data_IF_076507943568
#
_entry.id   IF_076507943568
#
_cell.length_a   1.000
_cell.length_b   1.000
_cell.length_c   1.000
_cell.angle_alpha   90.00
_cell.angle_beta   90.00
_cell.angle_gamma   90.00
#
_symmetry.space_group_name_H-M   'P 1'
#
loop_
_entity.id
_entity.type
_entity.pdbx_description
1 polymer ?
#
# COMPACT_ATOMS: atom_id res chain seq x y z
N UNK A 1 -9.08 13.75 -17.05
CA UNK A 1 -8.88 12.56 -17.87
C UNK A 1 -9.35 11.25 -17.16
N UNK A 2 -8.69 11.07 -15.79
CA UNK A 2 -9.32 10.16 -15.05
C UNK A 2 -10.36 10.03 -14.65
N UNK A 3 -11.16 10.82 -13.73
CA UNK A 3 -12.21 10.98 -13.61
C UNK A 3 -13.87 11.66 -14.17
N UNK A 4 -13.28 11.45 -15.44
CA UNK A 4 -14.45 11.83 -16.83
C UNK A 4 -14.67 10.33 -17.06
N UNK A 5 -14.03 9.47 -16.85
CA UNK A 5 -13.89 7.96 -17.33
C UNK A 5 -14.59 7.17 -16.37
N UNK A 6 -15.12 7.29 -14.88
CA UNK A 6 -15.35 6.92 -13.84
C UNK A 6 -17.28 6.37 -14.38
N UNK A 7 -17.41 5.32 -14.42
CA UNK A 7 -18.74 4.55 -13.86
C UNK A 7 -19.43 4.99 -12.57
N UNK A 8 -20.75 4.87 -12.94
CA UNK A 8 -20.99 5.18 -11.74
C UNK A 8 -21.28 3.92 -10.61
N UNK A 9 -20.64 4.70 -9.08
CA UNK A 9 -20.08 3.30 -7.81
C UNK A 9 -19.24 2.83 -8.37
N UNK A 10 -17.74 3.52 -9.30
CA UNK A 10 -16.54 3.14 -9.36
C UNK A 10 -16.01 3.85 -8.09
N UNK A 11 -14.50 2.81 -8.25
CA UNK A 11 -13.90 3.31 -6.69
C UNK A 11 -12.61 4.03 -7.50
N UNK A 12 -12.28 5.83 -7.30
CA UNK A 12 -10.73 5.36 -7.27
C UNK A 12 -9.84 5.55 -6.79
N UNK A 13 -8.77 4.84 -6.38
CA UNK A 13 -7.77 5.16 -5.49
C UNK A 13 -6.73 5.73 -5.94
N UNK A 14 -6.12 7.11 -4.81
CA UNK A 14 -5.19 7.57 -5.01
C UNK A 14 -3.97 7.03 -3.82
N UNK A 15 -3.08 6.45 -4.10
CA UNK A 15 -1.72 6.13 -3.05
C UNK A 15 -1.02 7.39 -3.37
N UNK A 16 -0.56 8.24 -2.00
CA UNK A 16 0.42 8.83 -1.72
C UNK A 16 -0.24 10.13 -2.31
N UNK A 17 -1.53 10.33 -1.74
CA UNK A 17 -2.30 11.42 -2.27
C UNK A 17 -1.64 12.59 -1.52
N UNK A 18 -1.08 13.05 -0.65
CA UNK A 18 -0.57 14.05 -0.01
C UNK A 18 0.68 14.70 -0.95
N UNK A 19 0.62 14.02 -2.26
CA UNK A 19 1.74 14.26 -3.45
C UNK A 19 1.14 15.42 -4.15
N UNK A 20 -0.44 15.30 -4.31
CA UNK A 20 -1.34 16.10 -4.84
C UNK A 20 -0.70 17.16 -5.37
N UNK A 21 -0.69 18.21 -6.15
CA UNK A 21 -0.34 19.62 -6.48
C UNK A 21 -1.68 20.20 -6.05
N UNK A 22 -1.44 21.33 -5.97
CA UNK A 22 -2.44 22.51 -4.84
C UNK A 22 -3.65 22.40 -6.37
N UNK A 23 -3.25 22.36 -7.61
CA UNK A 23 -4.07 22.31 -8.46
C UNK A 23 -4.76 21.61 -9.05
N UNK A 24 -4.80 20.26 -8.42
CA UNK A 24 -5.02 18.70 -9.13
C UNK A 24 -6.02 18.96 -7.12
N UNK A 25 -5.73 19.55 -6.24
CA UNK A 25 -6.83 19.12 -5.27
C UNK A 25 -7.76 20.32 -5.39
N UNK A 26 -7.71 21.58 -6.14
CA UNK A 26 -8.66 22.49 -6.20
C UNK A 26 -9.76 21.30 -7.46
N UNK A 27 -9.33 20.71 -8.30
CA UNK A 27 -10.10 19.76 -9.39
C UNK A 27 -10.61 19.31 -8.72
N UNK A 28 -10.02 17.94 -7.23
CA UNK A 28 -10.92 17.08 -6.98
C UNK A 28 -11.93 17.77 -5.62
N UNK A 29 -11.41 19.06 -5.65
CA UNK A 29 -12.96 19.45 -4.10
C UNK A 29 -14.16 19.59 -4.84
N UNK A 30 -14.44 19.91 -6.11
CA UNK A 30 -15.87 20.14 -6.85
C UNK A 30 -16.12 18.40 -7.25
N UNK A 31 -15.76 17.75 -7.87
CA UNK A 31 -15.35 16.28 -7.51
C UNK A 31 -16.15 14.83 -6.86
N UNK A 32 -15.43 15.41 -5.42
CA UNK A 32 -15.85 14.94 -4.10
C UNK A 32 -16.85 15.59 -3.62
N UNK A 33 -17.41 16.98 -3.60
CA UNK A 33 -18.72 17.44 -3.19
C UNK A 33 -19.64 17.11 -3.79
N UNK A 34 -19.39 17.76 -5.40
CA UNK A 34 -21.49 17.73 -6.23
C UNK A 34 -20.84 16.78 -7.46
N UNK A 35 -19.96 16.11 -7.69
CA UNK A 35 -19.28 15.53 -8.82
C UNK A 35 -19.22 16.13 -10.23
N UNK A 36 -18.43 16.77 -9.81
CA UNK A 36 -19.03 18.10 -11.19
C UNK A 36 -16.96 18.62 -11.27
N UNK A 37 -16.63 18.56 -12.23
CA UNK A 37 -15.55 18.78 -12.45
C UNK A 37 -15.94 20.10 -14.06
N UNK A 38 -14.83 21.21 -13.25
CA UNK A 38 -14.38 22.43 -13.70
C UNK A 38 -13.32 22.34 -15.03
N UNK A 39 -13.43 22.33 -16.06
CA UNK A 39 -12.81 22.40 -17.17
C UNK A 39 -12.49 24.21 -17.90
N UNK A 40 -11.59 23.95 -17.81
CA UNK A 40 -11.16 25.61 -18.54
C UNK A 40 -10.84 25.34 -20.15
N UNK A 41 -11.69 25.93 -20.49
CA UNK A 41 -11.29 25.74 -21.98
C UNK A 41 -10.83 27.32 -22.73
N UNK A 42 -9.86 27.13 -23.50
CA UNK A 42 -9.36 28.49 -24.38
C UNK A 42 -8.09 28.84 -23.11
N UNK A 43 -7.96 30.06 -24.42
CA UNK A 43 -6.50 30.90 -23.52
C UNK A 43 -6.68 32.42 -22.60
N UNK A 44 -6.82 33.07 -21.92
CA UNK A 44 -6.45 34.33 -21.59
C UNK A 44 -7.80 34.80 -21.14
N UNK A 45 -8.59 36.18 -21.26
CA UNK A 45 -9.69 36.60 -21.66
C UNK A 45 -10.76 36.14 -21.83
N UNK A 46 -10.63 35.15 -22.98
CA UNK A 46 -11.40 34.26 -24.33
C UNK A 46 -11.74 33.18 -23.07
N UNK A 47 -11.20 32.41 -22.03
CA UNK A 47 -11.20 31.55 -21.28
C UNK A 47 -12.70 31.34 -20.25
N UNK A 48 -13.04 30.08 -20.91
CA UNK A 48 -14.40 29.96 -20.46
C UNK A 48 -14.33 28.30 -19.70
N UNK A 49 -15.27 28.56 -18.35
CA UNK A 49 -15.30 27.31 -17.33
C UNK A 49 -16.41 26.83 -18.00
N UNK A 50 -16.11 25.39 -18.64
CA UNK A 50 -17.30 24.23 -18.84
C UNK A 50 -17.49 23.35 -17.80
N UNK A 51 -18.41 23.15 -16.78
CA UNK A 51 -18.77 22.14 -16.04
C UNK A 51 -19.44 20.56 -16.58
N UNK A 52 -18.42 19.51 -16.38
CA UNK A 52 -18.55 18.86 -16.74
C UNK A 52 -19.20 18.18 -14.92
N UNK A 53 -20.54 16.95 -15.72
CA UNK A 53 -20.77 15.95 -14.68
C UNK A 53 -20.44 14.89 -14.78
N UNK A 54 -20.00 14.35 -13.35
CA UNK A 54 -19.30 13.00 -13.43
C UNK A 54 -20.20 12.13 -12.51
N UNK A 55 -20.26 11.08 -12.87
CA UNK A 55 -21.26 9.99 -12.17
C UNK A 55 -20.57 9.62 -10.54
N UNK A 56 -21.76 9.33 -10.03
CA UNK A 56 -21.28 9.00 -8.70
C UNK A 56 -20.01 7.96 -8.37
N UNK A 57 -19.02 8.54 -7.57
CA UNK A 57 -17.80 7.60 -7.29
C UNK A 57 -17.38 7.58 -5.74
N UNK A 58 -16.56 6.92 -5.49
CA UNK A 58 -15.55 6.59 -4.26
C UNK A 58 -14.59 7.02 -4.58
N UNK A 59 -14.26 8.10 -3.72
CA UNK A 59 -12.94 8.17 -3.32
C UNK A 59 -11.72 7.55 -2.35
N UNK A 60 -10.77 7.04 -2.65
CA UNK A 60 -10.23 6.39 -1.80
C UNK A 60 -8.92 6.92 -1.49
N UNK A 61 -8.14 7.56 -0.75
CA UNK A 61 -7.06 8.02 -0.72
C UNK A 61 -6.31 7.17 0.58
N UNK A 62 -4.43 6.94 0.16
CA UNK A 62 -3.62 6.21 1.07
C UNK A 62 -2.54 6.98 1.12
N UNK A 63 -2.29 7.34 2.08
CA UNK A 63 -1.16 8.62 2.66
C UNK A 63 -0.45 7.69 3.82
N UNK A 64 0.95 7.68 3.34
CA UNK A 64 2.19 7.68 5.40
C UNK A 64 2.50 8.83 5.68
N UNK A 65 1.90 9.78 5.06
CA UNK A 65 2.08 11.40 5.63
C UNK A 65 1.01 12.32 6.05
N UNK A 66 0.21 11.22 6.72
CA UNK A 66 -1.37 12.42 6.83
C UNK A 66 -1.21 14.02 7.15
N UNK A 67 -0.38 14.12 8.17
CA UNK A 67 0.02 15.92 8.31
C UNK A 67 0.79 16.08 7.03
N UNK A 68 1.00 16.12 6.14
CA UNK A 68 1.08 17.01 4.82
C UNK A 68 -0.40 16.67 3.72
N UNK A 69 -1.24 16.73 4.41
CA UNK A 69 -2.65 16.92 3.79
C UNK A 69 -3.46 18.43 4.16
N UNK A 70 -3.46 18.80 3.29
CA UNK A 70 -3.97 20.02 3.33
C UNK A 70 -5.60 20.06 3.96
N UNK A 71 -5.83 20.85 5.04
CA UNK A 71 -6.96 20.73 5.63
C UNK A 71 -8.38 20.90 4.72
N UNK A 72 -8.04 21.32 3.78
CA UNK A 72 -9.35 21.54 2.71
C UNK A 72 -9.34 19.95 2.53
N UNK A 73 -8.70 19.19 2.06
CA UNK A 73 -8.73 17.72 1.49
C UNK A 73 -9.45 16.62 2.57
N UNK A 74 -8.70 16.88 3.40
CA UNK A 74 -8.76 16.01 4.88
C UNK A 74 -10.09 16.36 5.13
N UNK A 75 -10.70 17.26 5.16
CA UNK A 75 -11.78 17.71 5.88
C UNK A 75 -12.93 17.03 5.15
N UNK A 76 -13.09 16.86 3.95
CA UNK A 76 -13.91 16.31 2.91
C UNK A 76 -14.27 14.86 3.11
N UNK A 77 -12.73 14.14 3.57
CA UNK A 77 -13.14 12.51 3.88
C UNK A 77 -13.66 12.46 4.93
N UNK A 78 -15.04 11.31 4.29
CA UNK A 78 -15.99 11.44 5.84
C UNK A 78 -15.63 10.43 6.49
N UNK A 79 -14.06 9.19 6.25
CA UNK A 79 -14.05 7.92 6.86
C UNK A 79 -12.30 8.55 6.59
N UNK A 80 -11.96 8.78 8.19
CA UNK A 80 -10.67 8.62 8.33
C UNK A 80 -10.18 7.42 9.07
N UNK A 81 -8.97 6.28 8.35
CA UNK A 81 -8.42 5.26 9.13
C UNK A 81 -7.05 5.74 9.45
N UNK A 82 -6.66 4.97 10.79
CA UNK A 82 -5.20 4.82 10.76
C UNK A 82 -5.31 3.64 10.69
N UNK A 83 -3.70 2.65 9.65
CA UNK A 83 -3.24 1.46 9.79
C UNK A 83 -2.63 1.20 10.96
N UNK A 84 -2.43 0.48 11.62
CA UNK A 84 -1.30 0.08 12.33
C UNK A 84 -0.37 -1.04 11.99
N UNK A 85 1.01 -1.30 12.58
CA UNK A 85 1.22 -2.64 12.74
C UNK A 85 0.77 -3.72 12.94
N UNK A 86 1.27 -4.57 12.23
CA UNK A 86 0.32 -6.08 12.14
C UNK A 86 1.21 -6.79 13.57
N UNK A 87 0.92 -7.42 14.20
CA UNK A 87 1.52 -8.04 15.53
C UNK A 87 2.01 -9.35 14.32
N UNK A 88 3.49 -10.18 15.37
CA UNK A 88 3.97 -10.81 14.89
C UNK A 88 3.00 -12.13 14.55
N UNK A 89 1.96 -12.46 15.28
CA UNK A 89 0.61 -13.92 15.14
C UNK A 89 0.23 -13.33 13.36
N UNK A 90 -0.49 -11.94 13.57
CA UNK A 90 -1.02 -11.70 12.43
C UNK A 90 0.18 -12.08 10.98
N UNK A 91 1.08 -11.08 11.04
CA UNK A 91 2.21 -11.31 9.54
C UNK A 91 2.34 -13.03 9.81
N UNK A 92 2.28 -14.09 10.81
CA UNK A 92 2.65 -15.75 10.77
C UNK A 92 1.43 -15.97 9.86
N UNK A 93 0.26 -15.69 9.97
CA UNK A 93 -0.82 -16.34 9.48
C UNK A 93 -0.70 -15.58 7.74
N UNK A 94 -0.30 -14.46 7.24
CA UNK A 94 0.16 -13.84 5.95
C UNK A 94 0.74 -14.54 5.35
N UNK A 95 2.35 -14.85 6.15
CA UNK A 95 3.34 -15.33 5.52
C UNK A 95 2.81 -17.05 5.05
N UNK A 96 2.21 -17.33 6.21
CA UNK A 96 1.82 -19.21 5.82
C UNK A 96 1.05 -19.31 4.07
N UNK A 97 -0.17 -18.09 4.59
CA UNK A 97 -0.97 -18.20 3.42
C UNK A 97 -0.16 -17.67 2.12
N UNK A 98 1.11 -17.17 2.29
CA UNK A 98 1.91 -16.49 0.97
C UNK A 98 2.16 -17.46 0.68
N UNK A 99 2.82 -18.52 1.56
CA UNK A 99 3.53 -19.82 1.15
C UNK A 99 2.83 -20.81 0.42
N UNK A 100 1.69 -21.11 0.72
CA UNK A 100 1.17 -21.99 0.24
C UNK A 100 1.11 -21.62 -0.88
N UNK A 101 0.54 -19.86 -1.51
CA UNK A 101 0.83 -19.57 -2.91
C UNK A 101 2.02 -19.90 -3.26
N UNK A 102 2.88 -19.89 -2.87
CA UNK A 102 3.85 -20.20 -3.69
C UNK A 102 4.39 -21.38 -3.93
N UNK A 103 3.60 -22.95 -3.54
CA UNK A 103 3.71 -24.21 -3.12
C UNK A 103 5.38 -24.15 -2.07
N UNK A 104 5.26 -23.43 -1.38
CA UNK A 104 6.08 -23.84 -0.25
C UNK A 104 6.02 -24.52 0.63
N UNK A 105 6.55 -25.10 1.45
CA UNK A 105 6.54 -26.14 2.50
C UNK A 105 7.09 -25.07 3.87
N UNK A 106 6.36 -24.59 4.92
CA UNK A 106 6.63 -23.38 5.75
C UNK A 106 5.86 -24.17 6.96
N UNK A 107 7.13 -24.52 8.06
CA UNK A 107 6.98 -24.51 9.41
C UNK A 107 6.74 -23.69 10.54
N UNK A 108 5.51 -23.64 11.66
CA UNK A 108 5.01 -22.62 11.80
C UNK A 108 5.87 -21.82 12.80
N UNK A 109 6.74 -22.14 13.33
CA UNK A 109 8.26 -21.82 13.71
C UNK A 109 9.07 -21.13 12.81
N UNK A 110 9.02 -21.54 11.18
CA UNK A 110 9.68 -20.63 10.63
C UNK A 110 9.04 -19.01 9.88
N UNK A 111 7.23 -19.53 9.82
CA UNK A 111 6.42 -18.45 9.72
C UNK A 111 7.15 -17.43 10.71
N UNK A 112 6.58 -17.69 12.04
CA UNK A 112 6.77 -16.85 13.09
C UNK A 112 8.53 -15.84 12.98
N UNK A 113 9.40 -17.22 12.55
CA UNK A 113 10.47 -16.59 12.41
C UNK A 113 10.67 -15.31 11.28
N UNK A 114 10.15 -15.18 10.43
CA UNK A 114 10.04 -14.24 9.03
C UNK A 114 9.34 -13.74 9.42
N UNK A 115 7.97 -13.23 10.41
CA UNK A 115 7.43 -13.00 10.81
C UNK A 115 7.61 -12.18 12.03
N UNK A 116 8.78 -12.29 12.81
CA UNK A 116 9.44 -11.50 14.03
C UNK A 116 10.17 -10.62 13.48
N UNK A 117 11.29 -10.45 12.16
CA UNK A 117 12.05 -10.34 11.76
C UNK A 117 11.45 -8.96 10.27
N UNK A 118 10.09 -8.65 10.39
CA UNK A 118 9.48 -8.12 9.26
C UNK A 118 8.86 -6.70 9.57
N UNK A 119 9.32 -6.31 11.07
CA UNK A 119 8.94 -5.22 11.14
C UNK A 119 6.92 -4.12 11.16
N UNK A 120 6.21 -5.23 11.62
CA UNK A 120 5.01 -5.22 11.52
C UNK A 120 4.62 -5.07 9.99
N UNK A 121 5.17 -5.25 8.75
CA UNK A 121 4.43 -5.30 7.67
C UNK A 121 4.99 -5.81 6.57
N UNK A 122 3.10 -6.92 5.88
CA UNK A 122 2.93 -7.32 4.84
C UNK A 122 4.01 -7.08 3.87
N UNK A 123 4.46 -6.29 3.34
CA UNK A 123 5.20 -5.76 2.12
C UNK A 123 6.12 -6.40 2.52
N UNK A 124 7.14 -6.21 3.97
CA UNK A 124 8.51 -6.87 4.44
C UNK A 124 8.69 -8.05 4.51
N UNK A 125 7.40 -8.63 5.37
CA UNK A 125 7.52 -10.47 5.71
C UNK A 125 7.00 -11.17 3.97
N UNK A 126 5.92 -10.59 2.68
CA UNK A 126 6.53 -11.44 1.78
C UNK A 126 7.76 -11.10 0.91
N UNK A 127 8.80 -9.99 1.22
CA UNK A 127 9.92 -9.77 0.34
C UNK A 127 11.02 -10.89 1.24
N UNK A 128 10.54 -10.90 2.66
CA UNK A 128 11.59 -11.75 3.13
C UNK A 128 11.40 -13.40 2.76
N UNK A 129 10.13 -13.43 3.17
CA UNK A 129 9.45 -14.97 2.68
C UNK A 129 10.29 -15.77 1.11
N UNK A 130 9.91 -14.46 0.12
CA UNK A 130 10.58 -15.36 -1.59
C UNK A 130 12.06 -15.49 -1.23
N UNK A 131 12.94 -14.52 -0.37
CA UNK A 131 14.30 -14.71 -0.50
C UNK A 131 14.65 -16.02 0.79
N UNK A 132 13.66 -15.96 1.60
CA UNK A 132 14.03 -17.26 2.06
C UNK A 132 13.58 -18.88 1.47
N UNK A 133 12.60 -18.82 0.91
CA UNK A 133 12.25 -19.85 -0.43
C UNK A 133 13.90 -20.06 -1.26
N UNK A 134 14.48 -18.53 -2.15
CA UNK A 134 15.34 -19.19 -2.97
C UNK A 134 16.57 -19.85 -1.62
N UNK A 135 16.84 -19.63 -0.68
CA UNK A 135 17.20 -20.09 -0.02
C UNK A 135 17.46 -21.52 0.20
N UNK A 136 16.03 -21.78 0.57
CA UNK A 136 15.09 -23.30 1.08
C UNK A 136 15.40 -24.16 -0.09
N UNK A 137 15.18 -23.71 -1.31
CA UNK A 137 15.36 -24.47 -2.67
C UNK A 137 16.95 -24.66 -2.92
N UNK A 138 17.78 -24.04 -2.39
CA UNK A 138 19.44 -24.14 -2.84
C UNK A 138 20.05 -24.71 -1.63
N UNK A 139 19.70 -24.70 -0.61
CA UNK A 139 20.38 -25.37 0.84
C UNK A 139 20.10 -25.91 1.23
N UNK A 140 18.12 -26.10 1.44
CA UNK A 140 17.59 -27.25 2.21
C UNK A 140 17.23 -28.59 1.57
N UNK A 141 15.94 -28.85 1.89
CA UNK A 141 15.12 -29.76 1.98
C UNK A 141 13.95 -29.23 1.01
N UNK A 142 14.06 -27.98 0.66
CA UNK A 142 12.58 -27.47 0.26
C UNK A 142 11.45 -27.12 1.29
N UNK A 143 11.76 -26.98 2.79
CA UNK A 143 10.93 -27.09 3.40
C UNK A 143 11.65 -25.81 4.56
N UNK A 144 10.85 -24.93 4.81
CA UNK A 144 11.20 -23.98 5.61
C UNK A 144 11.14 -23.79 6.89
N UNK A 145 11.71 -24.32 7.61
CA UNK A 145 12.10 -24.50 9.09
C UNK A 145 12.98 -22.93 9.99
N UNK A 146 12.65 -23.08 11.44
CA UNK A 146 12.93 -21.50 11.60
C UNK A 146 14.38 -21.66 11.77
N UNK A 147 15.05 -23.08 12.04
CA UNK A 147 16.33 -22.71 11.66
C UNK A 147 16.86 -22.12 10.47
N UNK A 148 16.42 -23.15 9.16
CA UNK A 148 16.37 -22.27 7.90
C UNK A 148 16.19 -20.89 7.46
N UNK A 149 15.38 -20.95 8.16
CA UNK A 149 14.78 -19.28 7.80
C UNK A 149 15.71 -18.39 8.92
N UNK A 150 16.18 -18.14 10.00
CA UNK A 150 17.33 -17.17 10.75
C UNK A 150 18.62 -17.58 9.88
N UNK A 151 19.26 -18.77 9.27
CA UNK A 151 20.08 -18.61 8.83
C UNK A 151 20.24 -18.00 7.46
N UNK A 152 18.89 -18.35 6.50
CA UNK A 152 18.87 -17.11 5.16
C UNK A 152 18.40 -16.12 5.63
N UNK A 153 18.30 -15.71 6.74
CA UNK A 153 17.49 -13.90 7.01
C UNK A 153 19.14 -13.63 7.64
N UNK A 154 19.64 -14.02 7.88
CA UNK A 154 21.41 -13.67 8.32
C UNK A 154 22.29 -13.72 6.94
N UNK A 155 21.84 -14.48 5.95
CA UNK A 155 22.75 -14.77 5.00
C UNK A 155 22.46 -13.21 4.52
N UNK A 156 21.37 -12.56 4.73
CA UNK A 156 20.13 -11.36 3.99
C UNK A 156 20.78 -10.11 4.96
N UNK A 157 22.13 -10.38 5.45
CA UNK A 157 21.97 -9.14 6.63
C UNK A 157 21.28 -8.98 7.32
N UNK A 158 19.66 -9.45 7.49
CA UNK A 158 18.45 -8.63 7.99
C UNK A 158 18.60 -9.24 9.19
N UNK A 159 19.10 -8.15 10.81
CA UNK A 159 19.21 -8.51 12.06
C UNK A 159 17.99 -9.10 12.41
N UNK A 160 18.36 -9.56 14.04
CA UNK A 160 17.04 -9.85 14.67
C UNK A 160 15.62 -8.98 15.17
N UNK A 161 15.87 -7.56 14.55
CA UNK A 161 14.94 -6.55 14.73
C UNK A 161 14.61 -6.14 13.55
N UNK A 162 15.09 -7.31 12.63
CA UNK A 162 15.28 -6.85 11.02
C UNK A 162 15.10 -5.52 10.19
N UNK A 163 15.93 -5.19 10.50
CA UNK A 163 16.80 -3.91 10.45
C UNK A 163 18.00 -4.64 8.90
N UNK A 164 18.04 -4.07 7.96
CA UNK A 164 19.06 -4.76 6.64
C UNK A 164 20.57 -3.85 6.60
N UNK A 165 21.17 -3.62 5.80
CA UNK A 165 22.26 -3.19 5.50
C UNK A 165 21.85 -1.46 4.96
N UNK A 166 20.60 -1.22 4.46
CA UNK A 166 20.10 -0.24 3.63
C UNK A 166 18.99 0.33 4.26
N UNK A 167 19.11 0.29 5.66
CA UNK A 167 18.13 0.87 6.28
C UNK A 167 18.97 1.55 7.97
#
# INVERSE_FOLDING_TARGET
AMLSNLDAGDVLFIDEIHRLSPVVEEILYPAMEDFQLDIMIGEGPAARSLKLELQPFTLVGATTRAGLLTSPLRDRFGIVQRLEFYSVAELAEIVTRSANKLDLPIEKDGAAEISRRSRGTPRISNRLLRRVRDVAEVRGDGVVSAVLADEALNLLNVDKQGFDAMD
#
